data_IF_904708007326
#
_entry.id   IF_904708007326
#
_cell.length_a   1.000
_cell.length_b   1.000
_cell.length_c   1.000
_cell.angle_alpha   90.00
_cell.angle_beta   90.00
_cell.angle_gamma   90.00
#
_symmetry.space_group_name_H-M   'P 1'
#
loop_
_entity.id
_entity.type
_entity.pdbx_description
1 polymer ?
#
# COMPACT_ATOMS: atom_id res chain seq x y z
N UNK A 1 -5.64 6.98 -6.94
CA UNK A 1 -7.08 7.91 -6.93
C UNK A 1 -7.78 7.88 -7.47
N UNK A 2 -8.70 7.09 -8.06
CA UNK A 2 -10.26 6.80 -7.86
C UNK A 2 -10.74 6.78 -6.43
N UNK A 3 -10.11 6.56 -5.31
CA UNK A 3 -11.06 6.17 -3.98
C UNK A 3 -10.66 7.76 -3.60
N UNK A 4 -9.46 8.71 -4.05
CA UNK A 4 -9.60 10.46 -3.71
C UNK A 4 -10.91 10.84 -4.31
N UNK A 5 -11.24 10.29 -5.08
CA UNK A 5 -12.36 10.89 -5.86
C UNK A 5 -13.48 10.50 -5.42
N UNK A 6 -13.58 9.21 -5.15
CA UNK A 6 -14.89 9.17 -4.54
C UNK A 6 -15.20 9.31 -3.36
N UNK A 7 -14.22 9.54 -2.11
CA UNK A 7 -14.18 10.29 -1.15
C UNK A 7 -14.13 11.77 -1.32
N UNK A 8 -14.61 12.45 -2.36
CA UNK A 8 -14.58 13.94 -2.98
C UNK A 8 -13.52 14.49 -2.36
N UNK A 9 -12.16 13.90 -1.93
CA UNK A 9 -10.90 14.92 -1.32
C UNK A 9 -10.55 15.68 -2.66
N UNK A 10 -10.10 14.99 -3.84
CA UNK A 10 -9.98 15.61 -5.06
C UNK A 10 -11.40 15.58 -6.17
N UNK A 11 -11.47 16.49 -6.41
CA UNK A 11 -12.78 17.12 -7.59
C UNK A 11 -12.34 17.49 -8.65
N UNK A 12 -12.79 16.85 -9.64
CA UNK A 12 -12.98 17.43 -11.36
C UNK A 12 -13.86 18.82 -11.82
N UNK A 13 -13.71 19.39 -12.61
CA UNK A 13 -14.39 19.95 -13.15
C UNK A 13 -15.26 19.16 -13.64
N UNK A 14 -17.18 19.64 -13.84
CA UNK A 14 -17.55 18.67 -14.14
C UNK A 14 -17.92 18.59 -15.97
N UNK A 15 -16.91 19.35 -16.67
CA UNK A 15 -16.90 19.39 -17.61
C UNK A 15 -15.88 18.76 -18.26
N UNK A 16 -15.12 18.40 -17.66
CA UNK A 16 -13.34 17.87 -17.53
C UNK A 16 -13.93 15.71 -18.33
N UNK A 17 -13.83 15.89 -19.77
CA UNK A 17 -13.74 14.74 -20.16
C UNK A 17 -12.15 14.03 -20.20
N UNK A 18 -11.30 14.66 -20.07
CA UNK A 18 -9.76 13.83 -20.13
C UNK A 18 -8.69 14.50 -19.03
N UNK A 19 -8.31 13.83 -18.39
CA UNK A 19 -6.90 13.83 -17.43
C UNK A 19 -5.31 13.29 -17.53
N UNK A 20 -4.52 14.24 -17.36
CA UNK A 20 -3.29 13.85 -17.63
C UNK A 20 -2.48 12.75 -16.59
N UNK A 21 -1.57 11.59 -16.48
CA UNK A 21 -0.96 11.48 -15.49
C UNK A 21 -0.08 12.52 -14.51
N UNK A 22 0.01 13.55 -15.24
CA UNK A 22 0.49 14.60 -14.40
C UNK A 22 0.02 15.23 -13.70
N UNK A 23 -1.30 15.67 -14.13
CA UNK A 23 -2.67 16.19 -13.49
C UNK A 23 -2.97 15.27 -12.11
N UNK A 24 -2.98 13.80 -12.39
CA UNK A 24 -3.04 12.52 -11.45
C UNK A 24 -2.27 13.07 -10.14
N UNK A 25 -1.01 12.89 -10.62
CA UNK A 25 0.30 13.11 -9.93
C UNK A 25 0.17 14.40 -9.02
N UNK A 26 0.07 15.21 -9.79
CA UNK A 26 -0.44 16.63 -9.18
C UNK A 26 -1.31 16.49 -7.55
N UNK A 27 -2.50 16.14 -8.43
CA UNK A 27 -3.87 16.04 -7.27
C UNK A 27 -3.09 14.66 -5.96
N UNK A 28 -2.39 13.96 -6.60
CA UNK A 28 -1.87 12.87 -5.48
C UNK A 28 -1.04 13.52 -4.34
N UNK A 29 0.09 14.48 -4.87
CA UNK A 29 1.12 14.96 -4.41
C UNK A 29 0.77 16.00 -3.41
N UNK A 30 -0.20 16.86 -3.44
CA UNK A 30 -1.13 17.82 -2.93
C UNK A 30 -1.80 17.30 -1.87
N UNK A 31 -2.63 15.99 -1.78
CA UNK A 31 -3.31 15.59 -1.08
C UNK A 31 -2.17 14.79 0.17
N UNK A 32 -0.93 14.37 -0.70
CA UNK A 32 0.05 13.88 0.48
C UNK A 32 0.48 15.16 1.92
N UNK A 33 0.91 16.00 0.92
CA UNK A 33 1.44 17.50 1.55
C UNK A 33 0.44 17.86 2.57
N UNK A 34 -1.31 17.44 2.22
CA UNK A 34 -1.68 18.07 3.49
C UNK A 34 -2.60 17.45 4.53
N UNK A 35 -1.52 15.92 4.75
CA UNK A 35 -1.80 15.75 5.67
C UNK A 35 -1.13 15.60 7.10
N UNK A 36 -2.13 16.01 8.15
CA UNK A 36 -1.14 16.60 9.34
C UNK A 36 -0.60 14.86 9.93
N UNK A 37 0.19 15.38 10.75
CA UNK A 37 0.55 14.02 11.51
C UNK A 37 -0.56 13.97 13.14
N UNK A 38 -0.57 12.51 12.89
CA UNK A 38 -1.34 12.18 14.27
C UNK A 38 -1.41 12.32 16.09
N UNK A 39 0.58 12.52 15.92
CA UNK A 39 0.56 12.73 16.87
C UNK A 39 1.79 13.79 17.59
N UNK A 40 1.98 14.37 18.66
CA UNK A 40 2.53 15.84 19.23
C UNK A 40 3.58 15.41 19.74
N UNK A 41 4.40 14.13 19.46
CA UNK A 41 5.69 13.63 20.11
C UNK A 41 6.47 13.85 18.68
N UNK A 42 7.99 14.24 19.29
CA UNK A 42 9.03 15.07 17.83
C UNK A 42 9.13 13.52 17.39
N UNK A 43 9.09 12.34 17.98
CA UNK A 43 9.36 10.92 17.67
C UNK A 43 8.81 10.36 16.64
N UNK A 44 7.05 11.22 16.54
CA UNK A 44 6.10 10.67 15.36
C UNK A 44 6.05 11.45 14.45
N UNK A 45 6.62 12.98 14.61
CA UNK A 45 6.44 13.64 13.63
C UNK A 45 7.55 13.43 12.84
N UNK A 46 8.62 12.77 13.59
CA UNK A 46 9.94 12.37 12.59
C UNK A 46 9.60 11.42 11.67
N UNK A 47 8.82 10.03 12.15
CA UNK A 47 8.63 9.53 11.33
C UNK A 47 7.38 9.76 10.73
N UNK A 48 6.69 10.72 10.95
CA UNK A 48 5.70 10.83 9.80
C UNK A 48 6.26 11.92 8.55
N UNK A 49 7.21 12.84 9.05
CA UNK A 49 7.72 13.55 8.18
C UNK A 49 8.51 12.25 6.87
N UNK A 50 9.24 11.53 7.54
CA UNK A 50 9.88 10.45 6.81
C UNK A 50 9.36 9.95 5.92
N UNK A 51 7.69 9.47 6.42
CA UNK A 51 6.70 8.61 4.91
C UNK A 51 6.41 9.47 4.65
N UNK A 52 5.88 10.90 4.49
CA UNK A 52 5.97 11.91 3.44
C UNK A 52 6.85 12.10 2.90
N UNK A 53 8.16 12.03 2.71
CA UNK A 53 9.47 12.00 1.95
C UNK A 53 9.63 11.05 1.13
N UNK A 54 9.49 9.39 1.93
CA UNK A 54 9.63 8.34 1.30
C UNK A 54 7.81 8.41 -0.02
N UNK A 55 7.06 8.60 0.84
CA UNK A 55 6.11 8.62 -0.43
C UNK A 55 6.11 9.16 -1.58
N UNK A 56 6.60 10.95 -1.48
CA UNK A 56 7.09 11.74 -2.62
C UNK A 56 8.15 10.78 -3.63
N UNK A 57 8.76 10.17 -3.21
CA UNK A 57 9.87 9.46 -3.66
C UNK A 57 9.39 8.45 -4.78
N UNK A 58 8.38 8.01 -4.17
CA UNK A 58 7.93 7.21 -4.94
C UNK A 58 6.67 7.21 -6.13
N UNK A 59 6.01 8.47 -5.60
CA UNK A 59 4.73 9.02 -6.55
C UNK A 59 5.08 8.86 -8.00
N UNK A 60 6.46 9.09 -8.85
CA UNK A 60 6.34 8.61 -10.10
C UNK A 60 6.02 7.26 -10.14
N UNK A 61 6.51 6.71 -9.25
CA UNK A 61 6.43 5.00 -9.93
C UNK A 61 4.91 4.55 -10.15
N UNK A 62 3.96 5.67 -9.41
CA UNK A 62 2.78 5.19 -9.29
C UNK A 62 2.11 4.86 -10.54
N UNK A 63 2.93 5.36 -11.56
CA UNK A 63 2.28 5.88 -13.05
C UNK A 63 3.17 4.67 -13.96
N UNK A 64 4.23 3.79 -13.48
CA UNK A 64 4.73 3.38 -14.26
C UNK A 64 5.03 1.96 -14.04
N UNK A 65 4.30 1.37 -12.63
CA UNK A 65 4.36 0.69 -12.23
C UNK A 65 5.22 0.63 -10.87
N UNK A 66 4.12 -0.30 -9.73
CA UNK A 66 4.98 -0.23 -7.91
C UNK A 66 5.23 -2.00 -7.64
N UNK A 67 6.09 -1.74 -7.14
CA UNK A 67 6.79 -2.93 -6.46
C UNK A 67 6.02 -3.31 -5.30
N UNK A 68 5.91 -4.29 -4.68
CA UNK A 68 5.31 -5.09 -3.84
C UNK A 68 5.51 -6.35 -3.23
N UNK A 69 5.92 -6.71 -2.22
CA UNK A 69 6.14 -7.66 -1.78
C UNK A 69 5.60 -8.39 -0.73
N UNK A 70 4.49 -9.21 -1.18
CA UNK A 70 3.40 -9.99 0.04
C UNK A 70 4.09 -11.40 0.74
N UNK A 71 3.57 -11.31 1.88
CA UNK A 71 3.62 -12.32 2.88
C UNK A 71 2.41 -12.72 2.86
N UNK A 72 2.82 -14.27 2.68
CA UNK A 72 1.36 -15.28 2.71
C UNK A 72 0.62 -15.47 3.47
N UNK A 73 0.98 -15.29 4.81
CA UNK A 73 0.34 -15.11 6.03
C UNK A 73 -1.09 -14.28 6.55
N UNK A 74 -1.47 -13.26 5.59
CA UNK A 74 -2.59 -12.34 5.77
C UNK A 74 -2.93 -11.37 4.81
N UNK A 75 -3.80 -11.31 4.57
CA UNK A 75 -4.41 -10.59 3.49
C UNK A 75 -3.68 -8.85 3.25
N UNK A 76 -3.48 -8.48 4.16
CA UNK A 76 -2.90 -7.17 4.45
C UNK A 76 -1.56 -7.11 5.03
N UNK A 77 -0.75 -8.18 4.26
CA UNK A 77 0.74 -8.41 5.02
C UNK A 77 1.86 -8.20 3.99
N UNK A 78 2.45 -7.13 3.97
CA UNK A 78 2.89 -6.78 2.64
C UNK A 78 5.02 -6.53 3.85
N UNK A 79 5.52 -6.84 2.70
CA UNK A 79 7.20 -6.33 3.40
C UNK A 79 6.67 -5.17 3.25
N UNK A 80 6.99 -4.10 4.60
CA UNK A 80 6.98 -2.59 4.72
C UNK A 80 7.94 -1.89 3.78
N UNK A 81 8.25 -1.16 2.68
CA UNK A 81 8.70 -0.61 1.71
C UNK A 81 8.32 0.62 1.47
N UNK A 82 9.28 1.73 0.59
CA UNK A 82 8.26 3.21 0.71
C UNK A 82 7.19 3.27 -0.16
N UNK A 83 7.27 2.01 -0.99
CA UNK A 83 6.15 1.80 -1.72
C UNK A 83 4.73 1.57 -1.26
N UNK A 84 4.99 0.94 0.21
CA UNK A 84 3.48 1.29 1.23
C UNK A 84 3.11 2.32 1.93
N UNK A 85 4.57 3.14 1.86
CA UNK A 85 4.12 4.74 2.49
C UNK A 85 3.40 5.52 2.01
N UNK A 86 2.36 5.60 0.76
CA UNK A 86 1.63 5.89 0.01
C UNK A 86 0.17 5.84 0.54
N UNK A 87 0.09 4.82 0.71
CA UNK A 87 -1.37 3.98 0.86
C UNK A 87 -1.58 4.27 2.41
N UNK A 88 -0.58 4.18 3.62
CA UNK A 88 -0.66 4.21 4.68
C UNK A 88 -1.42 5.65 5.21
N UNK A 89 -0.55 6.55 4.57
CA UNK A 89 -0.46 8.36 4.70
C UNK A 89 -1.69 8.68 3.94
N UNK A 90 -2.23 8.21 3.19
CA UNK A 90 -3.67 8.20 2.76
C UNK A 90 -4.50 7.39 3.59
N UNK A 91 -4.20 6.26 4.43
CA UNK A 91 -5.55 5.65 5.11
C UNK A 91 -6.43 5.02 3.95
N UNK A 92 -5.38 4.42 3.14
CA UNK A 92 -6.57 3.28 2.29
C UNK A 92 -5.62 1.94 2.36
N UNK A 93 -6.46 0.91 2.74
CA UNK A 93 -5.69 -0.22 2.98
C UNK A 93 -5.56 -0.97 1.91
N UNK A 94 -4.24 -1.65 2.16
CA UNK A 94 -3.62 -2.11 0.96
C UNK A 94 -3.66 -3.51 1.56
N UNK A 95 -3.93 -5.09 -0.06
CA UNK A 95 -4.51 -6.46 0.07
C UNK A 95 -3.81 -6.90 -1.04
N UNK A 96 -3.74 -8.28 -0.25
CA UNK A 96 -3.72 -9.19 -1.48
C UNK A 96 -4.39 -10.44 -0.81
N UNK A 97 -4.77 -11.27 -1.93
CA UNK A 97 -5.11 -12.94 -1.75
C UNK A 97 -4.48 -13.93 -1.37
N UNK A 98 -3.18 -13.70 -2.14
CA UNK A 98 -1.88 -14.86 -1.71
C UNK A 98 -2.06 -15.29 -0.63
N UNK A 99 -2.30 -16.29 -0.16
CA UNK A 99 -2.11 -17.06 1.01
C UNK A 99 -2.00 -17.79 1.09
N UNK A 100 -1.14 -18.74 2.15
CA UNK A 100 -0.59 -20.24 1.60
C UNK A 100 -2.42 -21.06 2.84
N UNK A 101 -2.63 -22.13 2.08
CA UNK A 101 -4.04 -22.91 2.11
C UNK A 101 -3.25 -23.34 3.81
N UNK A 102 -4.33 -22.52 4.87
CA UNK A 102 -3.54 -23.59 5.83
C UNK A 102 -4.13 -25.25 6.30
N UNK A 103 -5.00 -25.91 5.50
CA UNK A 103 -5.25 -27.12 5.59
C UNK A 103 -3.96 -28.00 4.85
N UNK A 104 -3.28 -27.35 4.01
CA UNK A 104 -1.70 -28.14 3.15
C UNK A 104 -0.96 -27.97 3.99
N UNK A 105 -0.82 -27.42 4.94
CA UNK A 105 0.45 -27.41 6.17
C UNK A 105 0.05 -28.58 7.40
N UNK A 106 -1.06 -28.93 7.51
CA UNK A 106 -1.88 -29.91 7.92
C UNK A 106 -1.51 -31.60 7.59
N UNK A 107 -0.85 -31.73 6.56
CA UNK A 107 -0.68 -32.99 5.65
C UNK A 107 0.95 -33.26 5.52
N UNK A 108 1.41 -33.40 6.82
CA UNK A 108 3.13 -34.19 7.00
C UNK A 108 1.65 -35.38 7.54
N UNK A 109 1.93 -36.52 7.00
CA UNK A 109 2.02 -37.64 7.99
C UNK A 109 3.05 -38.19 7.62
N UNK A 110 3.79 -38.53 8.96
CA UNK A 110 4.68 -39.23 9.29
C UNK A 110 3.83 -40.71 9.18
N UNK A 111 3.88 -40.85 8.02
CA UNK A 111 3.97 -42.58 6.81
C UNK A 111 5.42 -43.15 7.80
N UNK A 112 4.94 -44.13 8.93
CA UNK A 112 6.38 -44.77 9.47
C UNK A 112 7.18 -45.88 7.84
N UNK A 113 8.21 -45.47 7.74
CA UNK A 113 9.02 -46.20 6.74
C UNK A 113 8.57 -47.58 6.24
N UNK A 114 8.20 -48.35 5.19
CA UNK A 114 7.90 -49.83 5.15
C UNK A 114 9.12 -50.73 5.95
N UNK A 115 8.74 -51.31 6.81
CA UNK A 115 9.85 -52.43 7.52
C UNK A 115 9.82 -53.61 6.16
N UNK A 116 10.81 -53.77 5.67
CA UNK A 116 11.39 -54.87 4.97
C UNK A 116 11.29 -55.93 5.70
N UNK A 117 10.99 -56.93 5.21
CA UNK A 117 10.73 -58.60 6.08
C UNK A 117 11.24 -59.55 4.60
#
# INVERSE_FOLDING_TARGET
MNILFLQWKVKLSPQKEVITSDELLTHLGNCLLSIQPQGKSEGLQLNFQQNVDDAMTVLPKLATGLDVNVRFTGVSDFEYTPECSVFDLLGIPLYHGWLVDPQVMVEAPLSPLPRWS
#
